data_IF_200999737927
#
_entry.id   IF_200999737927
#
_cell.length_a   1.000
_cell.length_b   1.000
_cell.length_c   1.000
_cell.angle_alpha   90.00
_cell.angle_beta   90.00
_cell.angle_gamma   90.00
#
_symmetry.space_group_name_H-M   'P 1'
#
loop_
_entity.id
_entity.type
_entity.pdbx_description
1 polymer ?
#
# COMPACT_ATOMS: atom_id res chain seq x y z
N UNK A 1 -40.51 5.72 37.89
CA UNK A 1 -41.81 4.34 37.79
C UNK A 1 -41.07 4.28 35.90
N UNK A 2 -40.91 3.26 35.60
CA UNK A 2 -40.83 1.73 35.73
C UNK A 2 -39.51 1.24 35.30
N UNK A 3 -38.81 0.21 35.69
CA UNK A 3 -37.99 -0.65 35.67
C UNK A 3 -37.09 -0.95 34.22
N UNK A 4 -35.65 -0.60 34.01
CA UNK A 4 -34.99 -1.79 34.00
C UNK A 4 -34.80 -2.93 33.05
N UNK A 5 -34.43 -3.31 32.52
CA UNK A 5 -33.96 -5.15 31.82
C UNK A 5 -32.36 -4.60 31.74
N UNK A 6 -31.64 -5.66 32.46
CA UNK A 6 -30.06 -6.26 32.21
C UNK A 6 -30.10 -7.31 32.08
N UNK A 7 -29.28 -7.63 31.11
CA UNK A 7 -29.30 -9.70 30.71
C UNK A 7 -28.12 -9.62 30.70
N UNK A 8 -27.38 -10.08 32.07
CA UNK A 8 -26.42 -11.32 32.38
C UNK A 8 -26.10 -12.57 31.55
N UNK A 9 -25.47 -12.98 30.87
CA UNK A 9 -25.26 -13.82 30.59
C UNK A 9 -23.64 -14.61 30.53
N UNK A 10 -23.70 -15.17 31.82
CA UNK A 10 -22.35 -16.00 32.28
C UNK A 10 -22.54 -17.22 32.02
N UNK A 11 -22.14 -18.42 31.28
CA UNK A 11 -21.78 -20.21 31.71
C UNK A 11 -20.87 -20.43 31.56
N UNK A 12 -20.14 -21.04 32.36
CA UNK A 12 -18.81 -21.95 32.20
C UNK A 12 -18.95 -23.30 31.01
N UNK A 13 -18.37 -24.02 30.56
CA UNK A 13 -18.03 -25.25 30.61
C UNK A 13 -16.24 -25.43 30.86
N UNK A 14 -15.78 -26.77 31.05
CA UNK A 14 -14.77 -27.02 31.82
C UNK A 14 -14.05 -27.95 31.09
N UNK A 15 -12.59 -27.82 31.52
CA UNK A 15 -11.55 -28.82 31.73
C UNK A 15 -11.58 -30.27 31.14
N UNK A 16 -10.30 -30.47 30.94
CA UNK A 16 -9.98 -31.93 30.31
C UNK A 16 -9.06 -32.55 29.40
N UNK A 17 -7.96 -32.46 30.13
CA UNK A 17 -6.60 -33.60 29.98
C UNK A 17 -5.93 -33.73 27.94
N UNK A 18 -5.33 -33.96 27.98
CA UNK A 18 -4.20 -35.08 28.86
C UNK A 18 -2.46 -34.59 28.50
N UNK A 19 -1.41 -34.57 29.22
CA UNK A 19 0.08 -34.67 29.08
C UNK A 19 0.24 -36.60 28.43
N UNK A 20 1.62 -36.21 27.26
CA UNK A 20 2.45 -37.03 27.34
C UNK A 20 4.11 -36.82 26.87
N UNK A 21 4.95 -37.33 28.31
CA UNK A 21 6.67 -36.93 28.39
C UNK A 21 6.82 -38.86 27.65
N UNK A 22 7.64 -38.52 26.96
CA UNK A 22 9.07 -40.01 27.02
C UNK A 22 9.32 -39.50 25.57
N UNK A 23 10.92 -39.27 25.61
CA UNK A 23 12.10 -40.47 25.67
C UNK A 23 12.24 -41.42 25.13
N UNK A 24 13.52 -42.22 24.71
CA UNK A 24 14.70 -41.28 24.60
C UNK A 24 15.47 -42.47 23.74
N UNK A 25 16.91 -42.03 23.44
CA UNK A 25 17.97 -42.81 23.20
C UNK A 25 18.17 -43.18 21.87
N UNK A 26 19.26 -42.05 21.04
CA UNK A 26 21.13 -42.58 21.16
C UNK A 26 21.45 -43.71 20.12
N UNK A 27 22.15 -43.85 19.22
CA UNK A 27 23.67 -43.76 19.64
C UNK A 27 24.32 -43.10 17.97
N UNK A 28 25.59 -42.60 18.25
CA UNK A 28 26.23 -42.54 17.16
C UNK A 28 26.16 -42.05 15.46
N UNK A 29 27.97 -41.76 15.20
CA UNK A 29 29.13 -40.87 14.90
C UNK A 29 29.94 -40.95 13.54
N UNK A 30 29.91 -39.72 12.81
CA UNK A 30 31.31 -39.69 12.13
C UNK A 30 31.70 -41.03 10.96
N UNK A 31 31.48 -40.17 9.57
CA UNK A 31 32.13 -41.17 8.65
C UNK A 31 32.37 -39.86 7.23
N UNK A 32 33.43 -39.81 6.93
CA UNK A 32 34.00 -38.96 6.26
C UNK A 32 35.24 -39.56 4.62
N UNK A 33 35.21 -38.93 3.77
CA UNK A 33 36.10 -39.12 2.90
C UNK A 33 35.52 -40.27 1.91
N UNK A 34 36.32 -40.29 0.50
CA UNK A 34 36.77 -39.67 -0.64
C UNK A 34 36.66 -39.93 -1.85
N UNK A 35 36.02 -39.92 -3.11
CA UNK A 35 36.37 -40.23 -4.52
C UNK A 35 35.70 -38.67 -5.31
N UNK A 36 36.08 -38.54 -6.17
CA UNK A 36 37.64 -38.49 -7.05
C UNK A 36 37.39 -37.35 -8.21
N UNK A 37 38.80 -36.98 -8.45
CA UNK A 37 39.24 -35.96 -9.61
C UNK A 37 39.78 -36.43 -10.91
N UNK A 38 39.54 -36.67 -12.05
CA UNK A 38 40.07 -36.82 -13.46
C UNK A 38 40.24 -35.47 -13.84
N UNK A 39 41.59 -34.72 -14.23
CA UNK A 39 41.29 -33.19 -15.01
C UNK A 39 40.84 -33.51 -16.40
N UNK A 40 40.34 -32.07 -16.93
CA UNK A 40 39.80 -32.09 -18.35
C UNK A 40 40.23 -30.85 -18.61
N UNK A 41 41.28 -30.55 -20.48
CA UNK A 41 41.52 -29.38 -20.70
C UNK A 41 40.40 -28.66 -21.23
N UNK A 42 41.18 -27.59 -21.91
CA UNK A 42 40.27 -26.32 -22.53
C UNK A 42 39.19 -27.38 -23.56
N UNK A 43 38.72 -26.24 -23.94
CA UNK A 43 37.94 -25.92 -24.92
C UNK A 43 36.69 -25.00 -24.49
N UNK A 44 36.67 -24.09 -26.14
CA UNK A 44 35.29 -23.23 -26.32
C UNK A 44 34.35 -23.15 -25.87
N UNK A 45 33.53 -22.49 -25.88
CA UNK A 45 31.42 -21.91 -26.23
C UNK A 45 31.05 -21.63 -24.89
N UNK A 46 30.90 -20.42 -25.00
CA UNK A 46 29.67 -19.48 -24.63
C UNK A 46 28.29 -20.15 -24.06
N UNK A 47 28.61 -19.14 -22.29
CA UNK A 47 27.19 -19.47 -21.81
C UNK A 47 26.61 -18.20 -21.16
N UNK A 48 25.42 -17.70 -21.52
CA UNK A 48 24.90 -16.23 -21.20
C UNK A 48 25.39 -16.20 -19.65
N UNK A 49 25.59 -14.66 -19.54
CA UNK A 49 24.89 -13.97 -18.22
C UNK A 49 23.91 -14.54 -17.65
N UNK A 50 23.80 -14.64 -16.21
CA UNK A 50 22.74 -14.30 -15.84
C UNK A 50 22.06 -12.72 -16.04
N UNK A 51 21.05 -12.63 -16.45
CA UNK A 51 20.20 -11.47 -16.62
C UNK A 51 19.95 -10.91 -15.16
N UNK A 52 20.26 -9.92 -14.51
CA UNK A 52 19.47 -9.42 -13.59
C UNK A 52 17.57 -10.07 -13.87
N UNK A 53 17.06 -9.76 -12.50
CA UNK A 53 15.55 -10.18 -12.36
C UNK A 53 14.75 -8.92 -13.21
N UNK A 54 14.04 -9.06 -14.63
CA UNK A 54 13.85 -7.94 -15.73
C UNK A 54 12.95 -6.78 -14.54
N UNK A 55 12.92 -5.90 -14.64
CA UNK A 55 12.10 -4.64 -14.56
C UNK A 55 10.39 -5.15 -15.31
N UNK A 56 9.98 -5.42 -14.49
CA UNK A 56 8.40 -6.26 -15.24
C UNK A 56 7.99 -5.04 -16.24
N UNK A 57 8.36 -5.33 -17.41
CA UNK A 57 7.52 -3.98 -18.54
C UNK A 57 6.41 -4.58 -18.70
N UNK A 58 5.13 -4.53 -18.28
CA UNK A 58 4.06 -4.54 -17.98
C UNK A 58 3.11 -3.96 -17.37
N UNK A 59 3.54 -3.17 -16.16
CA UNK A 59 2.53 -2.51 -15.44
C UNK A 59 2.08 -1.01 -16.35
N UNK A 60 1.04 -1.63 -16.71
CA UNK A 60 0.03 -0.84 -17.52
C UNK A 60 -0.41 0.71 -16.94
N UNK A 61 0.50 1.83 -16.45
CA UNK A 61 0.12 2.85 -15.61
C UNK A 61 -1.27 3.71 -16.64
N UNK A 62 -1.84 3.31 -16.85
CA UNK A 62 -2.83 3.92 -17.32
C UNK A 62 -4.13 4.37 -16.74
N UNK A 63 -4.83 5.71 -17.11
CA UNK A 63 -5.43 5.90 -15.59
C UNK A 63 -6.92 5.48 -16.62
N UNK A 64 -7.99 5.40 -15.38
CA UNK A 64 -7.86 5.03 -14.05
C UNK A 64 -7.07 3.64 -13.73
N UNK A 65 -6.09 4.02 -13.42
CA UNK A 65 -4.79 2.72 -12.40
C UNK A 65 -4.85 2.68 -10.99
N UNK A 66 -4.86 1.30 -10.75
CA UNK A 66 -5.36 0.31 -9.72
C UNK A 66 -3.80 -0.45 -8.96
N UNK A 67 -3.05 -0.23 -8.12
CA UNK A 67 -2.00 -1.11 -7.88
C UNK A 67 -2.43 -1.49 -6.09
N UNK A 68 -1.99 -2.99 -6.18
CA UNK A 68 -1.83 -3.70 -4.94
C UNK A 68 -0.86 -3.06 -4.49
N UNK A 69 -0.66 -2.82 -2.65
CA UNK A 69 -0.10 -2.42 -1.80
C UNK A 69 0.41 -3.55 -1.09
N UNK A 70 1.85 -4.09 -1.63
CA UNK A 70 2.29 -5.64 -0.54
C UNK A 70 2.37 -5.18 0.31
N UNK A 71 1.77 -6.21 1.23
CA UNK A 71 1.46 -6.06 3.22
C UNK A 71 0.99 -4.62 3.42
N UNK A 72 0.27 -3.81 3.21
CA UNK A 72 -1.08 -3.03 2.99
C UNK A 72 0.12 -1.79 3.41
N UNK A 73 -0.50 -0.90 4.36
CA UNK A 73 0.27 0.57 4.87
C UNK A 73 0.66 0.09 6.18
N UNK A 74 1.65 0.63 6.83
CA UNK A 74 2.39 0.69 8.08
C UNK A 74 3.23 2.16 7.88
N UNK A 75 3.69 2.65 9.40
CA UNK A 75 3.84 3.37 9.68
C UNK A 75 5.57 3.44 9.55
N UNK A 76 6.29 4.23 8.53
CA UNK A 76 7.46 4.04 7.31
C UNK A 76 7.60 4.25 6.11
N UNK A 77 6.44 2.99 5.97
CA UNK A 77 5.47 3.12 4.18
C UNK A 77 5.70 4.22 3.50
N UNK A 78 5.99 4.63 2.47
CA UNK A 78 5.69 5.70 1.63
C UNK A 78 5.28 4.93 0.54
N UNK A 79 4.24 5.94 -0.05
CA UNK A 79 3.90 5.58 -1.95
C UNK A 79 3.85 6.81 -2.85
N UNK A 80 5.19 6.69 -3.77
CA UNK A 80 5.73 7.63 -4.60
C UNK A 80 4.24 7.37 -5.94
N UNK A 81 4.14 8.55 -6.53
CA UNK A 81 3.08 8.51 -8.05
C UNK A 81 4.14 9.70 -8.88
N UNK A 82 4.59 9.88 -9.97
CA UNK A 82 4.85 10.57 -10.56
C UNK A 82 4.36 10.40 -11.36
N UNK A 83 3.67 11.71 -12.35
CA UNK A 83 2.78 11.87 -14.00
C UNK A 83 2.99 13.32 -14.33
N UNK A 84 2.62 13.36 -15.06
CA UNK A 84 1.98 14.60 -16.08
C UNK A 84 1.15 15.08 -15.77
N UNK A 85 0.31 16.38 -15.41
CA UNK A 85 -0.76 16.81 -14.85
C UNK A 85 -1.23 17.08 -17.00
N UNK A 86 -2.47 16.82 -17.12
CA UNK A 86 -2.86 16.82 -18.84
C UNK A 86 -3.03 18.34 -19.05
N UNK A 87 -3.21 19.06 -20.60
CA UNK A 87 -3.24 19.83 -20.73
C UNK A 87 -4.40 20.77 -20.49
N UNK A 88 -5.48 20.08 -20.65
CA UNK A 88 -6.91 20.98 -20.15
C UNK A 88 -7.70 20.04 -18.75
N UNK A 89 -6.90 20.60 -17.53
CA UNK A 89 -7.18 19.51 -16.44
C UNK A 89 -8.45 19.88 -15.74
N UNK A 90 -9.81 19.56 -15.39
CA UNK A 90 -10.54 19.46 -14.42
C UNK A 90 -10.01 19.41 -13.20
N UNK A 91 -10.13 18.03 -13.19
CA UNK A 91 -9.18 17.55 -11.53
C UNK A 91 -8.81 15.82 -11.69
N UNK A 92 -7.69 15.64 -10.70
CA UNK A 92 -7.66 14.38 -10.84
C UNK A 92 -7.11 13.67 -8.89
N UNK A 93 -7.66 12.24 -8.70
CA UNK A 93 -7.85 11.99 -7.40
C UNK A 93 -6.66 10.59 -7.85
N UNK A 94 -6.42 10.94 -6.10
CA UNK A 94 -5.14 9.81 -5.45
C UNK A 94 -5.97 9.34 -4.47
N UNK A 95 -6.32 7.84 -4.48
CA UNK A 95 -6.96 7.43 -3.17
C UNK A 95 -6.25 5.60 -2.90
N UNK A 96 -6.07 5.89 -1.48
CA UNK A 96 -5.68 4.89 -0.53
C UNK A 96 -6.73 3.86 -0.21
N UNK A 97 -6.86 2.67 -0.41
CA UNK A 97 -8.06 2.26 -0.17
C UNK A 97 -8.02 0.84 0.20
N UNK A 98 -8.77 0.61 1.11
CA UNK A 98 -9.19 -0.76 1.86
C UNK A 98 -9.85 -2.20 0.56
N UNK A 99 -9.56 -3.08 -0.12
CA UNK A 99 -9.43 -3.90 -0.83
C UNK A 99 -9.37 -3.15 -2.01
N UNK A 100 -9.67 -3.36 -3.56
CA UNK A 100 -9.68 -3.38 -4.45
C UNK A 100 -10.94 -2.10 -5.28
N UNK A 101 -11.84 -2.15 -4.81
CA UNK A 101 -13.34 -2.12 -5.72
C UNK A 101 -13.87 -1.84 -6.94
N UNK A 102 -14.21 -1.49 -7.35
CA UNK A 102 -15.21 -1.74 -8.78
C UNK A 102 -14.54 -0.94 -9.96
N UNK A 103 -14.60 -1.01 -10.81
CA UNK A 103 -14.15 -0.30 -11.79
C UNK A 103 -13.96 0.92 -12.13
N UNK A 104 -15.09 1.59 -11.77
CA UNK A 104 -16.35 3.05 -11.42
C UNK A 104 -16.27 3.29 -9.89
N UNK A 105 -16.17 2.98 -9.16
CA UNK A 105 -16.55 3.28 -7.55
C UNK A 105 -15.32 2.85 -6.80
N UNK A 106 -14.68 3.50 -5.74
CA UNK A 106 -14.48 3.11 -3.85
C UNK A 106 -14.73 1.94 -3.83
N UNK A 107 -14.44 0.91 -3.11
CA UNK A 107 -14.56 0.62 -1.82
C UNK A 107 -15.27 1.89 -0.97
N UNK A 108 -15.66 0.68 -0.06
CA UNK A 108 -16.67 1.71 1.06
C UNK A 108 -15.80 2.22 2.37
N UNK A 109 -14.39 2.07 2.09
CA UNK A 109 -13.61 2.21 2.64
C UNK A 109 -12.14 2.75 2.19
N UNK A 110 -11.59 3.94 2.47
CA UNK A 110 -11.31 4.85 2.31
C UNK A 110 -10.08 6.15 3.12
N UNK A 111 -9.01 5.48 3.67
CA UNK A 111 -8.83 6.01 4.41
C UNK A 111 -7.92 7.13 3.64
N UNK A 112 -7.48 7.69 2.97
CA UNK A 112 -7.71 9.03 1.97
C UNK A 112 -8.11 9.23 0.69
N UNK A 113 -8.78 9.81 0.23
CA UNK A 113 -9.06 10.45 -1.10
C UNK A 113 -8.28 11.87 -1.02
N UNK A 114 -7.41 12.01 -2.15
CA UNK A 114 -7.15 13.04 -2.88
C UNK A 114 -7.41 13.77 -3.53
N UNK A 115 -8.58 14.91 -3.67
CA UNK A 115 -8.35 15.21 -5.11
C UNK A 115 -8.26 16.83 -5.17
N UNK A 116 -7.47 16.74 -6.18
CA UNK A 116 -7.28 18.30 -6.46
C UNK A 116 -7.92 18.19 -7.46
N UNK A 117 -8.14 20.21 -7.47
CA UNK A 117 -8.90 20.52 -8.44
C UNK A 117 -8.42 21.97 -8.63
N UNK A 118 -8.68 22.01 -10.17
CA UNK A 118 -8.01 22.71 -10.80
C UNK A 118 -8.78 24.64 -11.01
N UNK A 119 -9.94 24.21 -11.12
CA UNK A 119 -10.63 25.93 -11.38
C UNK A 119 -10.99 26.24 -10.19
N UNK A 120 -10.41 25.72 -9.04
CA UNK A 120 -10.46 26.99 -7.81
C UNK A 120 -9.00 26.64 -7.05
N UNK A 121 -8.33 25.89 -7.73
CA UNK A 121 -6.76 25.31 -7.04
C UNK A 121 -6.95 24.43 -5.64
N UNK A 122 -7.90 23.78 -5.22
CA UNK A 122 -8.02 23.09 -4.18
C UNK A 122 -6.99 21.76 -4.11
N UNK A 123 -6.72 21.47 -3.20
CA UNK A 123 -6.74 20.19 -2.68
C UNK A 123 -7.37 20.05 -1.72
N UNK A 124 -8.38 19.09 -1.50
CA UNK A 124 -9.32 18.20 -0.51
C UNK A 124 -9.17 16.98 -0.52
N UNK A 125 -8.95 16.71 0.60
CA UNK A 125 -8.58 15.56 1.40
C UNK A 125 -10.00 15.36 2.36
N UNK A 126 -10.27 14.05 2.42
CA UNK A 126 -11.58 13.25 3.03
C UNK A 126 -11.11 11.66 3.51
N UNK A 127 -11.94 11.13 4.55
CA UNK A 127 -11.50 9.45 4.02
C UNK A 127 -13.33 9.17 4.02
N UNK A 128 -13.29 7.64 3.83
CA UNK A 128 -14.87 7.52 3.92
C UNK A 128 -14.51 6.01 4.39
N UNK A 129 -15.45 6.02 5.37
CA UNK A 129 -15.42 4.41 6.55
C UNK A 129 -17.00 4.21 5.84
N UNK A 130 -16.89 2.85 6.22
CA UNK A 130 -18.02 2.39 5.82
C UNK A 130 -19.28 2.58 4.68
N UNK A 131 -19.04 3.52 4.09
CA UNK A 131 -19.32 3.98 2.73
C UNK A 131 -19.67 5.52 2.88
N UNK A 132 -19.72 5.99 4.37
CA UNK A 132 -19.90 7.45 4.65
C UNK A 132 -18.24 8.60 4.72
N UNK A 133 -18.90 9.29 3.79
CA UNK A 133 -17.63 10.22 3.54
C UNK A 133 -17.41 11.20 4.82
N UNK A 134 -16.38 11.35 5.38
CA UNK A 134 -15.94 12.48 6.65
C UNK A 134 -15.94 13.82 6.02
N UNK A 135 -15.69 14.56 6.94
CA UNK A 135 -15.00 15.93 6.93
C UNK A 135 -13.98 16.29 6.39
N UNK A 136 -14.47 17.36 4.98
CA UNK A 136 -13.51 17.81 3.86
C UNK A 136 -12.12 18.48 4.48
N UNK A 137 -11.32 17.97 4.49
CA UNK A 137 -9.74 18.93 4.82
C UNK A 137 -9.47 19.84 3.57
N UNK A 138 -9.01 21.21 3.46
CA UNK A 138 -8.92 21.96 2.42
C UNK A 138 -7.68 22.79 2.30
N UNK A 139 -6.74 23.13 3.81
CA UNK A 139 -6.15 23.82 3.88
C UNK A 139 -5.03 23.17 3.63
N UNK A 140 -4.06 24.39 2.98
CA UNK A 140 -2.70 23.43 2.01
C UNK A 140 -1.72 24.74 2.05
N UNK A 141 -0.73 25.48 1.85
CA UNK A 141 0.01 26.42 2.15
C UNK A 141 0.26 27.03 0.46
N UNK A 142 -0.02 25.95 -0.07
CA UNK A 142 0.04 26.53 -2.13
C UNK A 142 -0.99 25.35 -2.69
N UNK A 143 -1.17 25.69 -3.91
CA UNK A 143 -1.40 24.80 -4.60
C UNK A 143 0.08 24.15 -6.03
N UNK A 144 0.59 23.09 -5.83
CA UNK A 144 1.58 22.76 -6.72
C UNK A 144 1.68 22.40 -7.81
N UNK A 145 -0.09 22.13 -8.06
CA UNK A 145 -0.05 21.37 -9.80
C UNK A 145 -0.66 22.27 -11.14
N UNK A 146 0.63 22.22 -11.89
CA UNK A 146 0.42 22.96 -13.31
C UNK A 146 -0.20 22.28 -14.11
N UNK A 147 -0.50 22.68 -14.91
CA UNK A 147 -1.20 21.96 -16.11
C UNK A 147 0.13 21.98 -17.32
N UNK A 148 0.11 20.42 -17.89
CA UNK A 148 1.12 20.47 -18.97
C UNK A 148 2.93 19.79 -18.51
N UNK A 149 2.41 19.81 -16.91
CA UNK A 149 4.13 20.00 -16.60
C UNK A 149 3.70 18.53 -15.44
N UNK A 150 5.13 17.97 -15.38
CA UNK A 150 5.35 16.76 -14.49
C UNK A 150 5.22 17.04 -12.61
N UNK A 151 4.72 16.30 -11.91
CA UNK A 151 4.81 16.22 -10.23
C UNK A 151 5.12 15.10 -9.67
N UNK A 152 5.13 15.14 -8.85
CA UNK A 152 5.70 13.71 -7.77
C UNK A 152 5.32 14.10 -6.61
N UNK A 153 4.44 13.30 -6.21
CA UNK A 153 4.02 13.71 -5.04
C UNK A 153 4.88 12.31 -4.16
N UNK A 154 5.07 12.18 -3.01
CA UNK A 154 4.85 11.22 -1.83
C UNK A 154 4.14 11.19 -0.90
N UNK A 155 3.38 10.18 -0.67
CA UNK A 155 2.18 10.18 0.60
C UNK A 155 3.20 9.17 1.63
N UNK A 156 3.37 9.35 2.77
CA UNK A 156 4.16 9.15 4.01
C UNK A 156 2.88 8.47 4.95
N UNK A 157 3.42 7.13 5.10
CA UNK A 157 2.34 6.85 6.32
C UNK A 157 3.29 6.79 7.56
N UNK A 158 3.05 8.04 8.51
CA UNK A 158 3.44 8.07 10.09
C UNK A 158 2.67 7.09 10.91
N UNK A 159 3.18 7.32 12.41
CA UNK A 159 2.44 6.78 12.85
C UNK A 159 1.21 7.27 13.45
N UNK A 160 0.40 7.99 12.87
CA UNK A 160 -0.59 8.88 13.45
C UNK A 160 -1.47 9.27 12.39
N UNK A 161 -0.52 9.72 11.10
CA UNK A 161 -1.21 10.28 10.06
C UNK A 161 -0.40 9.95 8.69
N UNK A 162 -1.20 10.54 7.48
CA UNK A 162 -0.86 10.37 6.53
C UNK A 162 -0.08 11.66 6.31
N UNK A 163 1.40 11.90 5.77
CA UNK A 163 1.91 13.12 5.28
C UNK A 163 1.92 13.03 3.94
N UNK A 164 1.63 14.02 3.01
CA UNK A 164 1.83 14.16 1.76
C UNK A 164 2.66 15.74 1.43
N UNK A 165 3.76 15.20 0.28
CA UNK A 165 4.83 15.96 -0.44
C UNK A 165 4.75 16.11 -1.61
N UNK A 166 4.89 17.33 -2.22
CA UNK A 166 4.61 17.36 -3.68
C UNK A 166 6.20 18.20 -4.05
N UNK A 167 6.91 17.70 -4.57
CA UNK A 167 8.39 18.09 -5.68
C UNK A 167 9.19 18.29 -4.49
N UNK A 168 9.22 17.64 -3.50
CA UNK A 168 10.15 17.87 -1.86
C UNK A 168 9.22 19.08 -0.70
N UNK A 169 8.45 19.39 -1.36
CA UNK A 169 7.69 20.32 0.19
C UNK A 169 6.56 19.43 0.83
N UNK A 170 6.21 19.83 2.06
CA UNK A 170 5.49 19.84 2.56
C UNK A 170 3.98 20.08 2.14
N UNK A 171 2.94 19.39 1.74
CA UNK A 171 1.67 20.46 1.35
C UNK A 171 0.54 19.82 2.18
N UNK A 172 0.50 19.18 3.14
CA UNK A 172 -0.64 18.55 4.05
C UNK A 172 0.30 17.78 5.27
N UNK A 173 -0.52 17.34 6.16
CA UNK A 173 -0.33 16.12 7.32
C UNK A 173 -2.28 15.64 7.22
N UNK A 174 -2.42 14.79 7.32
CA UNK A 174 -4.01 14.24 7.20
C UNK A 174 -3.87 12.98 8.41
N UNK A 175 -4.84 13.12 9.36
CA UNK A 175 -4.90 12.06 10.70
C UNK A 175 -5.82 10.57 10.12
N UNK A 176 -4.79 9.84 10.62
CA UNK A 176 -5.71 8.46 10.51
C UNK A 176 -6.66 7.90 10.53
N UNK A 177 -7.75 7.81 10.40
CA UNK A 177 -9.71 7.77 10.11
C UNK A 177 -9.66 6.40 10.21
N UNK A 178 -8.41 5.63 9.75
CA UNK A 178 -9.26 4.25 9.42
C UNK A 178 -8.11 3.13 9.45
N UNK A 179 -8.23 2.04 10.55
CA UNK A 179 -7.43 1.56 11.16
C UNK A 179 -8.23 0.21 10.76
N UNK A 180 -7.23 -1.50 10.59
CA UNK A 180 -6.13 -1.19 11.07
C UNK A 180 -5.08 -0.80 9.63
N UNK A 181 -3.83 -0.56 9.27
CA UNK A 181 -3.33 0.37 8.20
C UNK A 181 -2.99 -0.78 7.18
N UNK A 182 -2.44 -1.92 7.94
CA UNK A 182 -2.60 -3.21 6.70
C UNK A 182 -3.67 -3.32 5.97
N UNK A 183 -4.82 -2.91 6.22
CA UNK A 183 -5.84 -3.50 5.16
C UNK A 183 -6.39 -2.44 4.20
N UNK A 184 -5.20 -1.23 4.01
CA UNK A 184 -5.11 -0.42 3.00
C UNK A 184 -3.99 -0.67 2.06
N UNK A 185 -4.62 -1.52 1.20
CA UNK A 185 -4.11 -2.32 0.44
C UNK A 185 -3.80 -1.96 -1.08
N UNK A 186 -4.65 -1.37 -1.25
CA UNK A 186 -5.24 -0.34 -3.05
C UNK A 186 -4.52 1.14 -3.26
N UNK A 187 -4.08 0.74 -3.82
CA UNK A 187 -3.76 2.79 -4.19
C UNK A 187 -4.44 2.93 -6.25
N UNK A 188 -5.35 3.76 -5.67
CA UNK A 188 -6.38 3.92 -6.68
C UNK A 188 -6.14 5.16 -7.48
N UNK A 189 -6.19 5.56 -8.38
CA UNK A 189 -5.93 7.21 -9.01
C UNK A 189 -7.21 7.03 -10.53
N UNK A 190 -7.62 8.10 -10.69
CA UNK A 190 -8.34 8.90 -11.94
C UNK A 190 -8.31 10.29 -12.21
N UNK A 191 -8.56 10.74 -12.99
CA UNK A 191 -8.93 12.26 -13.84
C UNK A 191 -7.80 12.77 -14.53
N UNK A 192 -7.74 13.77 -15.04
CA UNK A 192 -6.75 14.45 -15.68
C UNK A 192 -4.76 14.16 -15.53
N UNK A 193 -4.27 12.74 -14.97
CA UNK A 193 -2.99 12.95 -15.36
C UNK A 193 -2.84 12.10 -15.78
N UNK A 194 -1.48 11.90 -16.84
CA UNK A 194 -1.26 10.62 -17.44
C UNK A 194 0.07 10.53 -16.13
N UNK A 195 0.25 8.63 -15.63
CA UNK A 195 1.26 8.22 -14.94
C UNK A 195 2.79 7.73 -15.64
N UNK A 196 3.87 8.36 -15.14
CA UNK A 196 5.06 7.90 -15.29
C UNK A 196 5.65 7.33 -14.47
N UNK A 197 5.43 6.87 -13.44
CA UNK A 197 6.30 6.05 -12.14
C UNK A 197 5.55 6.11 -11.25
N UNK A 198 5.68 4.47 -10.52
CA UNK A 198 4.67 4.50 -9.39
C UNK A 198 6.27 3.52 -8.36
N UNK A 199 6.18 3.75 -7.27
CA UNK A 199 7.27 3.39 -6.19
C UNK A 199 6.35 3.44 -4.71
#
# INVERSE_FOLDING_TARGET
MEKKNIQKNELLCSAGNSVNMAESQRVTAQGRKRWSLPQRSETDESKGSPRCPDQDPGRKLAVPFRGHIPGGLHPGKKIVVVGIVDPHPDRFYIALTCGRGTSREPPPNVALELCVRFKDQQVLRKACISGVWGEVEKAVPFFPFIKDQPFKIELHCEHSRFRGIVDGHQLFDFDHRLKPLGNIDTLWIKGSITLTKLA
#
